data_IF_501739405116
#
_entry.id   IF_501739405116
#
_cell.length_a   1.000
_cell.length_b   1.000
_cell.length_c   1.000
_cell.angle_alpha   90.00
_cell.angle_beta   90.00
_cell.angle_gamma   90.00
#
_symmetry.space_group_name_H-M   'P 1'
#
loop_
_entity.id
_entity.type
_entity.pdbx_description
1 polymer ?
#
# COMPACT_ATOMS: atom_id res chain seq x y z
N UNK A 1 13.95 -4.15 40.27
CA UNK A 1 15.23 -4.62 39.67
C UNK A 1 14.32 -5.57 38.64
N UNK A 2 14.12 -4.92 37.27
CA UNK A 2 15.14 -4.32 36.33
C UNK A 2 14.31 -3.22 35.18
N UNK A 3 14.73 -1.98 35.66
CA UNK A 3 14.53 -1.54 34.36
C UNK A 3 15.33 -0.53 33.86
N UNK A 4 16.29 -1.78 33.26
CA UNK A 4 17.53 -1.49 32.34
C UNK A 4 17.19 -1.59 31.04
N UNK A 5 16.37 -1.10 29.87
CA UNK A 5 16.39 -0.91 29.03
C UNK A 5 15.99 0.23 28.30
N UNK A 6 15.72 1.70 28.81
CA UNK A 6 15.64 2.67 28.03
C UNK A 6 16.65 3.56 28.14
N UNK A 7 18.30 3.07 27.57
CA UNK A 7 18.85 4.30 27.17
C UNK A 7 18.36 5.58 26.14
N UNK A 8 18.70 6.87 26.86
CA UNK A 8 18.10 8.02 25.90
C UNK A 8 19.08 7.72 24.73
N UNK A 9 18.38 7.55 23.59
CA UNK A 9 19.56 7.42 21.90
C UNK A 9 19.82 9.18 21.45
N UNK A 10 20.98 9.17 22.17
CA UNK A 10 21.84 10.68 21.93
C UNK A 10 21.06 11.10 20.75
N UNK A 11 20.87 12.51 21.02
CA UNK A 11 19.85 13.24 20.04
C UNK A 11 20.47 13.63 18.71
N UNK A 12 22.04 13.08 18.70
CA UNK A 12 22.41 13.35 17.16
C UNK A 12 21.74 11.96 16.21
N UNK A 13 21.34 11.14 16.85
CA UNK A 13 21.22 9.79 16.30
C UNK A 13 19.46 10.16 16.08
N UNK A 14 18.69 10.53 16.47
CA UNK A 14 17.08 10.57 16.87
C UNK A 14 16.73 11.98 15.33
N UNK A 15 18.26 12.84 14.51
CA UNK A 15 18.31 14.02 14.14
C UNK A 15 18.28 13.39 13.12
N UNK A 16 19.54 12.40 13.04
CA UNK A 16 19.91 11.65 11.49
C UNK A 16 18.80 10.80 11.17
N UNK A 17 18.28 9.94 12.22
CA UNK A 17 17.01 9.14 11.87
C UNK A 17 15.58 9.96 11.11
N UNK A 18 15.87 11.41 12.08
CA UNK A 18 14.48 12.23 11.45
C UNK A 18 14.98 13.00 10.43
N UNK A 19 15.73 12.73 9.61
CA UNK A 19 16.53 13.74 8.57
C UNK A 19 16.47 12.74 7.59
N UNK A 20 16.68 11.04 7.81
CA UNK A 20 16.28 10.26 7.24
C UNK A 20 15.12 9.72 6.59
N UNK A 21 14.28 9.82 7.57
CA UNK A 21 12.42 9.62 7.20
C UNK A 21 11.90 11.11 6.58
N UNK A 22 12.65 12.09 6.68
CA UNK A 22 12.02 13.56 6.56
C UNK A 22 12.39 13.27 4.40
N UNK A 23 13.81 12.69 4.36
CA UNK A 23 14.37 12.45 2.65
C UNK A 23 13.44 11.52 2.33
N UNK A 24 13.59 10.54 2.84
CA UNK A 24 12.21 9.16 2.29
C UNK A 24 11.10 9.35 1.70
N UNK A 25 10.23 10.34 2.95
CA UNK A 25 9.27 10.88 3.07
C UNK A 25 9.28 11.98 1.84
N UNK A 26 9.79 13.02 1.34
CA UNK A 26 9.98 14.17 0.70
C UNK A 26 10.00 13.36 -1.20
N UNK A 27 11.59 12.38 -1.24
CA UNK A 27 11.37 11.68 -2.58
C UNK A 27 10.08 10.80 -2.79
N UNK A 28 8.93 10.04 -1.76
CA UNK A 28 7.90 9.54 -2.20
C UNK A 28 6.90 10.44 -2.32
N UNK A 29 6.93 11.53 -1.73
CA UNK A 29 5.85 12.63 -2.16
C UNK A 29 5.95 13.31 -3.52
N UNK A 30 7.23 13.52 -4.07
CA UNK A 30 7.33 13.78 -5.35
C UNK A 30 7.07 13.20 -5.78
N UNK A 31 7.90 11.82 -6.10
CA UNK A 31 7.68 10.53 -7.12
C UNK A 31 6.04 9.98 -7.04
N UNK A 32 5.49 10.28 -6.21
CA UNK A 32 3.64 10.18 -5.59
C UNK A 32 3.21 11.29 -6.84
N UNK A 33 3.61 12.66 -6.51
CA UNK A 33 3.47 13.94 -7.39
C UNK A 33 2.85 13.36 -9.15
N UNK A 34 4.54 12.91 -9.52
CA UNK A 34 4.89 13.06 -10.94
C UNK A 34 4.25 11.93 -11.42
N UNK A 35 3.73 10.51 -11.30
CA UNK A 35 2.80 9.69 -11.14
C UNK A 35 1.84 10.10 -11.14
N UNK A 36 0.66 10.73 -9.86
CA UNK A 36 -0.49 11.00 -10.12
C UNK A 36 -0.60 11.80 -11.45
N UNK A 37 0.30 13.00 -11.64
CA UNK A 37 -0.16 13.89 -12.59
C UNK A 37 0.35 13.41 -13.98
N UNK A 38 0.68 12.25 -13.78
CA UNK A 38 1.08 11.64 -15.43
C UNK A 38 -0.04 10.88 -15.74
N UNK A 39 -0.55 10.02 -14.12
CA UNK A 39 -1.85 9.30 -14.72
C UNK A 39 -3.11 9.99 -14.83
N UNK A 40 -3.65 11.16 -14.22
CA UNK A 40 -4.64 12.14 -14.29
C UNK A 40 -4.80 12.88 -15.90
N UNK A 41 -3.58 13.01 -16.03
CA UNK A 41 -3.33 13.55 -17.46
C UNK A 41 -3.51 12.31 -18.49
N UNK A 42 -3.35 11.56 -18.04
CA UNK A 42 -3.61 10.14 -18.91
C UNK A 42 -5.03 10.11 -19.45
N UNK A 43 -5.71 10.07 -17.85
CA UNK A 43 -7.30 9.26 -17.87
C UNK A 43 -8.06 10.39 -18.07
N UNK A 44 -7.54 11.97 -18.23
CA UNK A 44 -8.61 12.69 -18.64
C UNK A 44 -8.27 13.76 -20.13
N UNK A 45 -6.97 13.91 -20.65
CA UNK A 45 -7.33 13.56 -21.86
C UNK A 45 -7.38 12.92 -23.09
N UNK A 46 -7.19 11.32 -22.86
CA UNK A 46 -7.13 10.54 -23.89
C UNK A 46 -8.63 10.02 -23.98
N UNK A 47 -9.86 10.91 -23.35
CA UNK A 47 -11.55 10.79 -24.21
C UNK A 47 -10.97 12.04 -25.04
N UNK A 48 -10.47 13.16 -25.26
CA UNK A 48 -11.10 13.82 -25.71
C UNK A 48 -10.08 13.88 -27.50
N UNK A 49 -9.44 13.36 -27.36
CA UNK A 49 -8.57 13.14 -28.83
C UNK A 49 -8.60 11.47 -29.73
N UNK A 50 -8.55 11.63 -30.71
CA UNK A 50 -9.27 10.89 -31.82
C UNK A 50 -7.81 9.89 -31.58
N UNK A 51 -8.43 8.33 -31.39
CA UNK A 51 -7.61 7.18 -32.12
C UNK A 51 -6.28 7.14 -33.34
N UNK A 52 -6.67 8.06 -34.02
CA UNK A 52 -5.57 8.32 -35.35
C UNK A 52 -4.44 9.30 -34.88
N UNK A 53 -4.71 10.02 -34.34
CA UNK A 53 -3.40 10.94 -33.09
C UNK A 53 -2.56 10.75 -32.57
N UNK A 54 -1.12 10.86 -32.82
CA UNK A 54 -0.21 11.34 -32.32
C UNK A 54 0.38 10.77 -30.72
N UNK A 55 -0.90 11.19 -30.01
CA UNK A 55 -0.87 11.58 -28.72
C UNK A 55 -1.03 10.26 -28.18
N UNK A 56 -1.80 9.17 -28.79
CA UNK A 56 -1.58 8.06 -28.29
C UNK A 56 -0.16 6.99 -28.31
N UNK A 57 0.90 7.62 -28.99
CA UNK A 57 2.13 6.89 -28.55
C UNK A 57 2.88 7.24 -27.64
N UNK A 58 2.11 8.14 -26.42
CA UNK A 58 2.45 8.53 -25.16
C UNK A 58 2.30 7.95 -24.32
N UNK A 59 1.20 7.40 -24.40
CA UNK A 59 0.05 6.88 -23.46
C UNK A 59 -0.66 5.68 -23.97
N UNK A 60 -0.91 4.95 -22.60
CA UNK A 60 -1.30 3.34 -22.75
C UNK A 60 -2.36 3.36 -23.13
N UNK A 61 -3.01 2.57 -24.03
CA UNK A 61 -4.36 2.16 -24.44
C UNK A 61 -5.15 2.82 -23.11
N UNK A 62 -6.49 3.19 -23.93
CA UNK A 62 -7.52 4.15 -22.89
C UNK A 62 -7.93 3.01 -21.85
N UNK A 63 -8.09 1.53 -22.08
CA UNK A 63 -8.45 0.72 -21.34
C UNK A 63 -7.39 0.06 -20.17
N UNK A 64 -6.56 0.54 -19.73
CA UNK A 64 -5.68 0.23 -19.31
C UNK A 64 -6.19 1.33 -17.92
N UNK A 65 -6.46 2.58 -18.42
CA UNK A 65 -6.29 3.90 -16.89
C UNK A 65 -8.02 3.71 -16.80
N UNK A 66 -8.95 2.19 -16.54
CA UNK A 66 -10.18 1.92 -16.07
C UNK A 66 -9.10 0.45 -15.57
N UNK A 67 -8.86 -0.47 -16.17
CA UNK A 67 -8.35 -1.34 -15.55
C UNK A 67 -7.52 -1.38 -13.79
N UNK A 68 -6.46 -0.66 -14.44
CA UNK A 68 -5.69 -0.74 -13.31
C UNK A 68 -6.34 -0.18 -11.96
N UNK A 69 -6.91 1.20 -11.74
CA UNK A 69 -7.79 0.94 -10.67
C UNK A 69 -8.99 -0.25 -10.25
N UNK A 70 -9.30 -0.81 -11.33
CA UNK A 70 -10.05 -2.00 -11.11
C UNK A 70 -9.62 -2.94 -10.45
N UNK A 71 -8.40 -3.31 -10.71
CA UNK A 71 -7.51 -4.59 -10.59
C UNK A 71 -6.85 -4.37 -9.09
N UNK A 72 -6.21 -2.88 -8.97
CA UNK A 72 -6.00 -2.74 -7.29
C UNK A 72 -7.24 -2.38 -6.11
N UNK A 73 -8.53 -2.63 -6.73
CA UNK A 73 -9.39 -2.87 -5.59
C UNK A 73 -9.59 -4.20 -5.36
N UNK A 74 -9.70 -4.56 -6.69
CA UNK A 74 -9.83 -6.23 -6.72
C UNK A 74 -8.92 -7.08 -5.47
N UNK A 75 -7.63 -6.48 -5.99
CA UNK A 75 -6.56 -7.05 -4.87
C UNK A 75 -6.58 -7.04 -3.61
N UNK A 76 -6.70 -5.54 -3.35
CA UNK A 76 -6.75 -4.43 -1.87
C UNK A 76 -8.12 -5.74 -1.35
N UNK A 77 -9.37 -5.67 -1.35
CA UNK A 77 -10.31 -6.60 -1.53
C UNK A 77 -9.89 -8.13 -1.16
N UNK A 78 -9.61 -8.43 -1.86
CA UNK A 78 -9.40 -10.32 -1.59
C UNK A 78 -8.12 -10.29 -0.72
N UNK A 79 -7.28 -9.32 -0.58
CA UNK A 79 -6.46 -9.67 0.38
C UNK A 79 -6.84 -9.27 1.93
N UNK A 80 -7.47 -7.79 2.26
CA UNK A 80 -8.86 -7.88 3.15
C UNK A 80 -9.46 -9.37 3.54
N UNK A 81 -9.88 -9.22 2.64
CA UNK A 81 -10.64 -10.95 2.86
C UNK A 81 -9.86 -11.65 3.31
N UNK A 82 -8.66 -12.61 2.55
CA UNK A 82 -8.57 -13.61 2.63
C UNK A 82 -7.53 -13.16 4.05
N UNK A 83 -6.80 -11.97 4.70
CA UNK A 83 -6.47 -11.82 5.89
C UNK A 83 -7.25 -12.22 7.29
N UNK A 84 -9.02 -11.42 7.02
CA UNK A 84 -10.17 -11.22 7.95
C UNK A 84 -10.48 -13.33 8.16
N UNK A 85 -10.29 -13.77 7.12
CA UNK A 85 -10.84 -15.01 7.33
C UNK A 85 -9.97 -16.26 7.60
N UNK A 86 -8.00 -15.71 7.43
CA UNK A 86 -7.46 -16.75 8.36
C UNK A 86 -7.32 -16.48 9.44
N UNK A 87 -7.88 -14.95 9.82
CA UNK A 87 -7.60 -14.76 11.40
C UNK A 87 -8.93 -15.61 11.76
N UNK A 88 -10.15 -15.42 11.64
CA UNK A 88 -11.04 -16.45 11.98
C UNK A 88 -10.59 -17.96 12.24
N UNK A 89 -10.46 -18.39 11.17
CA UNK A 89 -9.85 -19.83 11.18
C UNK A 89 -9.08 -20.04 12.07
N UNK A 90 -7.79 -19.00 12.45
CA UNK A 90 -6.91 -19.34 13.69
C UNK A 90 -7.79 -19.43 14.98
N UNK A 91 -8.66 -18.25 15.40
CA UNK A 91 -9.42 -18.37 16.28
C UNK A 91 -10.26 -19.16 16.46
N UNK A 92 -10.74 -19.60 15.62
CA UNK A 92 -11.75 -21.37 15.56
C UNK A 92 -10.62 -22.62 15.91
N UNK A 93 -9.87 -22.66 15.69
CA UNK A 93 -8.83 -23.34 15.48
C UNK A 93 -8.30 -23.39 17.54
N UNK A 94 -8.17 -22.02 17.56
CA UNK A 94 -7.19 -21.88 18.83
C UNK A 94 -8.54 -22.35 19.95
N UNK A 95 -9.78 -22.35 20.00
CA UNK A 95 -10.72 -22.40 20.32
C UNK A 95 -11.32 -23.48 20.83
N UNK A 96 -11.15 -24.62 19.55
CA UNK A 96 -11.92 -25.87 19.48
C UNK A 96 -10.17 -26.48 20.38
N UNK A 97 -9.32 -26.38 20.35
CA UNK A 97 -7.96 -27.29 20.90
C UNK A 97 -8.05 -26.65 22.52
N UNK A 98 -8.46 -25.78 22.65
CA UNK A 98 -8.62 -25.52 24.26
C UNK A 98 -9.48 -26.39 24.50
N UNK A 99 -10.94 -26.00 23.60
CA UNK A 99 -12.19 -26.65 24.02
C UNK A 99 -11.88 -28.36 25.01
N UNK A 100 -11.06 -29.06 23.66
CA UNK A 100 -10.18 -30.43 23.56
C UNK A 100 -9.61 -30.84 24.66
N UNK A 101 -8.72 -29.98 25.46
CA UNK A 101 -8.02 -29.86 26.55
C UNK A 101 -8.36 -30.23 27.62
N UNK A 102 -9.68 -29.03 28.18
CA UNK A 102 -10.53 -29.10 29.23
C UNK A 102 -12.11 -29.92 29.47
N UNK A 103 -12.02 -31.17 28.30
CA UNK A 103 -12.37 -32.14 28.20
C UNK A 103 -12.02 -33.46 28.33
N UNK A 104 -10.35 -33.81 28.21
CA UNK A 104 -9.73 -34.77 28.38
C UNK A 104 -8.82 -34.78 29.70
#
# INVERSE_FOLDING_TARGET
MVGLFVDPVPPILTVVQGAGDKLLGGTMLVTAAVVFTYYTTWAMLLPFFDSSSEIHNFFPPREWAVRLPAIILLVGVSAIGAFVFNTIIKEKRKKQRQARLRTA
#
